data_IF_520455707228
#
_entry.id   IF_520455707228
#
_cell.length_a   1.000
_cell.length_b   1.000
_cell.length_c   1.000
_cell.angle_alpha   90.00
_cell.angle_beta   90.00
_cell.angle_gamma   90.00
#
_symmetry.space_group_name_H-M   'P 1'
#
loop_
_entity.id
_entity.type
_entity.pdbx_description
1 polymer ?
#
# COMPACT_ATOMS: atom_id res chain seq x y z
N UNK A 1 -16.43 19.94 40.97
CA UNK A 1 -15.21 20.39 41.00
C UNK A 1 -14.28 19.31 41.18
N UNK A 2 -13.51 19.02 39.92
CA UNK A 2 -12.29 18.12 40.13
C UNK A 2 -11.68 18.31 41.49
N UNK A 3 -11.39 17.20 42.60
CA UNK A 3 -10.52 17.90 44.00
C UNK A 3 -8.66 17.96 43.43
N UNK A 4 -8.27 18.47 43.91
CA UNK A 4 -6.81 18.14 44.05
C UNK A 4 -5.89 16.51 43.61
N UNK A 5 -6.52 15.69 44.43
CA UNK A 5 -6.19 14.24 44.85
C UNK A 5 -6.94 13.98 43.44
N UNK A 6 -8.31 13.82 43.04
CA UNK A 6 -8.47 13.60 41.51
C UNK A 6 -7.56 13.99 40.59
N UNK A 7 -7.79 15.18 40.28
CA UNK A 7 -6.17 15.89 39.41
C UNK A 7 -4.50 14.82 39.61
N UNK A 8 -4.18 15.06 40.68
CA UNK A 8 -2.81 13.91 40.85
C UNK A 8 -2.83 12.89 40.29
N UNK A 9 -4.01 12.04 40.37
CA UNK A 9 -4.51 10.80 40.49
C UNK A 9 -4.69 10.62 38.52
N UNK A 10 -5.28 11.19 37.88
CA UNK A 10 -5.66 11.19 36.18
C UNK A 10 -4.17 11.80 36.08
N UNK A 11 -3.44 12.84 36.85
CA UNK A 11 -1.79 12.67 36.47
C UNK A 11 -1.07 11.61 35.56
N UNK A 12 -1.12 10.07 36.92
CA UNK A 12 -0.17 9.51 37.10
C UNK A 12 -1.09 8.05 36.63
N UNK A 13 -2.25 8.22 36.32
CA UNK A 13 -3.07 7.05 36.41
C UNK A 13 -4.08 7.03 34.93
N UNK A 14 -4.54 8.07 34.55
CA UNK A 14 -5.23 8.80 33.40
C UNK A 14 -5.05 8.27 31.96
N UNK A 15 -5.63 8.45 31.08
CA UNK A 15 -5.22 8.03 29.66
C UNK A 15 -3.81 8.35 29.01
N UNK A 16 -3.77 9.85 29.51
CA UNK A 16 -2.39 10.51 29.14
C UNK A 16 -1.29 10.29 29.81
N UNK A 17 -1.53 9.66 31.08
CA UNK A 17 -0.84 9.39 31.78
C UNK A 17 0.91 8.84 31.47
N UNK A 18 1.07 9.19 30.24
CA UNK A 18 2.47 8.89 29.12
C UNK A 18 2.54 7.38 28.77
N UNK A 19 1.54 6.44 28.96
CA UNK A 19 1.70 5.08 28.98
C UNK A 19 1.15 4.49 27.31
N UNK A 20 0.42 5.16 26.84
CA UNK A 20 -0.18 5.06 25.71
C UNK A 20 1.16 5.48 24.25
N UNK A 21 0.77 4.02 23.66
CA UNK A 21 2.00 3.77 22.49
C UNK A 21 0.82 3.67 21.23
N UNK A 22 1.16 4.53 20.57
CA UNK A 22 0.77 4.38 19.33
C UNK A 22 0.83 2.90 18.39
N UNK A 23 0.45 2.03 18.18
CA UNK A 23 0.30 1.02 17.67
C UNK A 23 0.88 1.00 15.90
N UNK A 24 1.06 1.75 15.14
CA UNK A 24 1.82 1.70 14.02
C UNK A 24 3.29 1.72 13.67
N UNK A 25 3.55 0.56 13.15
CA UNK A 25 4.79 1.05 12.95
C UNK A 25 5.14 1.28 10.78
N UNK A 26 6.55 2.20 10.83
CA UNK A 26 6.90 2.01 9.60
C UNK A 26 8.75 1.73 10.03
N UNK A 27 8.85 1.34 8.37
CA UNK A 27 10.34 1.49 7.88
C UNK A 27 10.27 1.77 6.75
N UNK A 28 11.51 2.22 5.91
CA UNK A 28 12.65 1.77 4.91
C UNK A 28 13.67 1.37 4.71
N UNK A 29 13.80 1.13 3.33
CA UNK A 29 15.17 0.72 2.84
C UNK A 29 15.65 1.34 1.48
N UNK A 30 16.65 1.51 1.92
CA UNK A 30 17.25 2.18 0.44
C UNK A 30 18.59 1.72 0.10
N UNK A 31 19.03 1.39 -1.30
CA UNK A 31 20.30 1.60 -1.35
C UNK A 31 21.05 2.55 -1.64
N UNK A 32 22.33 2.81 -0.86
CA UNK A 32 23.08 4.31 -0.84
C UNK A 32 23.04 4.62 -2.21
N UNK A 33 23.62 3.73 -3.19
CA UNK A 33 24.15 3.62 -4.58
C UNK A 33 22.85 3.96 -5.31
N UNK A 34 21.86 3.97 -4.96
CA UNK A 34 20.82 3.64 -5.78
C UNK A 34 20.42 2.86 -6.74
N UNK A 35 21.28 1.82 -6.83
CA UNK A 35 21.26 0.47 -7.56
C UNK A 35 19.90 -0.56 -7.00
N UNK A 36 19.21 -1.25 -8.11
CA UNK A 36 17.90 -1.84 -8.09
C UNK A 36 18.33 -3.47 -7.78
N UNK A 37 17.47 -3.16 -6.52
CA UNK A 37 17.27 -5.04 -6.10
C UNK A 37 16.63 -5.75 -5.61
N UNK A 38 16.01 -6.58 -5.88
CA UNK A 38 14.62 -7.86 -5.20
C UNK A 38 15.45 -7.59 -3.60
N UNK A 39 16.62 -8.00 -3.43
CA UNK A 39 16.85 -7.43 -1.95
C UNK A 39 16.22 -6.75 -1.33
N UNK A 40 15.98 -5.16 -1.92
CA UNK A 40 15.23 -4.27 -0.74
C UNK A 40 13.94 -4.64 -0.76
N UNK A 41 13.42 -5.48 -1.62
CA UNK A 41 12.00 -5.62 -1.83
C UNK A 41 11.65 -7.15 -0.50
N UNK A 42 12.92 -7.78 -0.56
CA UNK A 42 12.57 -8.78 0.94
C UNK A 42 12.98 -8.05 1.82
N UNK A 43 14.00 -7.02 1.80
CA UNK A 43 14.05 -6.51 3.28
C UNK A 43 12.95 -5.29 3.62
N UNK A 44 12.38 -5.01 2.93
CA UNK A 44 11.03 -4.23 3.17
C UNK A 44 9.91 -5.15 3.47
N UNK A 45 9.66 -6.56 2.66
CA UNK A 45 9.02 -7.77 3.82
C UNK A 45 9.01 -7.91 5.19
N UNK A 46 10.18 -8.34 5.33
CA UNK A 46 11.17 -8.76 6.36
C UNK A 46 10.72 -7.64 7.60
N UNK A 47 11.38 -6.21 7.11
CA UNK A 47 10.40 -5.20 7.88
C UNK A 47 8.78 -5.19 8.79
N UNK A 48 8.03 -5.60 7.66
CA UNK A 48 6.47 -5.71 7.82
C UNK A 48 6.37 -7.16 8.88
N UNK A 49 7.34 -7.73 8.57
CA UNK A 49 7.29 -9.81 9.51
C UNK A 49 7.38 -8.55 10.67
N UNK A 50 8.45 -7.91 11.04
CA UNK A 50 8.61 -7.73 12.04
C UNK A 50 7.94 -6.52 12.84
N UNK A 51 7.55 -5.99 11.82
CA UNK A 51 6.63 -4.91 12.64
C UNK A 51 4.94 -5.61 13.14
N UNK A 52 4.76 -7.13 12.84
CA UNK A 52 3.88 -7.57 12.99
C UNK A 52 2.75 -7.26 14.41
N UNK A 53 3.99 -7.34 15.88
CA UNK A 53 3.74 -7.09 17.38
C UNK A 53 2.88 -5.67 17.43
N UNK A 54 3.24 -4.87 16.24
CA UNK A 54 2.33 -3.76 16.67
C UNK A 54 1.01 -3.27 15.77
N UNK A 55 1.43 -4.70 15.10
CA UNK A 55 -0.18 -4.62 14.04
C UNK A 55 -1.34 -5.14 14.95
N UNK A 56 -2.90 -4.04 14.98
CA UNK A 56 -4.01 -4.43 15.57
C UNK A 56 -4.30 -6.34 15.33
N UNK A 57 -4.20 -6.88 16.26
CA UNK A 57 -4.52 -8.59 15.76
C UNK A 57 -6.45 -8.45 15.73
N UNK A 58 -6.92 -8.77 14.68
CA UNK A 58 -8.35 -9.35 14.47
C UNK A 58 -8.38 -10.79 15.14
N UNK A 59 -10.15 -11.01 15.88
CA UNK A 59 -10.51 -12.28 16.25
C UNK A 59 -10.43 -13.28 15.47
N UNK A 60 -10.08 -13.28 13.87
CA UNK A 60 -9.59 -14.25 13.36
C UNK A 60 -8.27 -13.97 13.22
N UNK A 61 -7.22 -15.08 12.95
CA UNK A 61 -5.79 -15.22 12.71
C UNK A 61 -5.60 -14.87 11.28
N UNK A 62 -6.43 -14.61 10.57
CA UNK A 62 -6.15 -14.34 8.67
C UNK A 62 -6.23 -13.13 8.90
N UNK A 63 -7.00 -12.13 9.73
CA UNK A 63 -7.65 -10.91 9.62
C UNK A 63 -6.43 -9.97 10.49
N UNK A 64 -5.95 -9.07 9.87
CA UNK A 64 -5.20 -7.47 10.01
C UNK A 64 -6.06 -6.77 9.56
N UNK A 65 -5.79 -5.38 10.28
CA UNK A 65 -6.59 -4.12 9.99
C UNK A 65 -5.85 -3.52 8.57
N UNK A 66 -4.37 -3.74 8.24
CA UNK A 66 -3.50 -3.43 6.93
C UNK A 66 -2.30 -3.92 7.13
N UNK A 67 -1.26 -3.91 5.97
CA UNK A 67 -0.19 -4.09 5.84
C UNK A 67 0.54 -3.32 4.29
N UNK A 68 1.38 -2.73 4.33
CA UNK A 68 1.37 -2.29 2.69
C UNK A 68 3.02 -2.06 2.32
N UNK A 69 3.49 -2.06 1.08
CA UNK A 69 5.00 -1.63 0.83
C UNK A 69 4.69 -0.86 -0.57
N UNK A 70 5.13 0.10 -0.47
CA UNK A 70 5.62 1.14 -1.54
C UNK A 70 7.04 0.90 -2.03
N UNK A 71 7.16 0.62 -3.44
CA UNK A 71 8.06 0.29 -4.04
C UNK A 71 8.03 1.19 -5.15
N UNK A 72 9.50 1.20 -5.89
CA UNK A 72 9.68 1.62 -7.13
C UNK A 72 9.34 0.69 -8.19
N UNK A 73 8.16 1.57 -9.38
CA UNK A 73 7.61 0.95 -10.35
C UNK A 73 8.84 -0.05 -11.44
N UNK A 74 8.23 -1.09 -10.63
CA UNK A 74 9.14 -3.00 -11.46
C UNK A 74 8.84 -2.83 -12.95
N UNK A 75 9.54 -2.32 -13.77
CA UNK A 75 9.58 -2.07 -14.79
C UNK A 75 9.63 -3.72 -15.45
N UNK A 76 10.42 -4.30 -15.67
CA UNK A 76 10.72 -5.86 -15.66
C UNK A 76 9.59 -6.45 -15.68
N UNK A 77 9.41 -6.81 -14.30
CA UNK A 77 8.09 -7.44 -14.02
C UNK A 77 6.47 -7.27 -15.33
N UNK A 78 6.14 -5.48 -15.29
CA UNK A 78 5.27 -5.19 -16.15
C UNK A 78 5.85 -5.26 -17.44
N UNK A 79 6.58 -4.90 -18.05
CA UNK A 79 6.50 -4.95 -19.57
C UNK A 79 6.84 -6.76 -19.87
N UNK A 80 7.12 -7.56 -18.92
CA UNK A 80 6.94 -9.06 -19.30
C UNK A 80 5.67 -9.64 -19.36
N UNK A 81 4.64 -9.53 -18.36
CA UNK A 81 3.44 -9.44 -18.28
C UNK A 81 2.87 -8.78 -19.16
N UNK A 82 2.91 -6.99 -19.85
CA UNK A 82 1.81 -6.65 -20.59
C UNK A 82 2.35 -7.25 -21.83
N UNK A 83 3.70 -7.70 -22.62
CA UNK A 83 4.02 -8.24 -23.66
C UNK A 83 3.54 -9.40 -23.89
N UNK A 84 3.09 -10.39 -22.80
CA UNK A 84 2.12 -11.71 -22.99
C UNK A 84 0.95 -11.72 -23.29
N UNK A 85 0.25 -10.27 -23.03
CA UNK A 85 -1.21 -9.57 -23.44
C UNK A 85 -1.25 -8.46 -24.95
N UNK A 86 0.27 -8.60 -25.45
CA UNK A 86 0.48 -8.28 -27.00
C UNK A 86 0.51 -6.74 -27.33
N UNK A 87 0.75 -6.24 -25.40
CA UNK A 87 0.83 -4.98 -24.90
C UNK A 87 2.49 -4.45 -25.25
N UNK A 88 3.19 -3.55 -25.87
CA UNK A 88 4.40 -3.04 -25.92
C UNK A 88 4.17 -1.72 -25.01
N UNK A 89 5.16 -1.84 -23.65
CA UNK A 89 5.43 -0.62 -22.92
C UNK A 89 6.50 0.09 -23.51
N UNK A 90 6.07 1.44 -23.32
CA UNK A 90 7.40 2.32 -23.52
C UNK A 90 8.17 2.30 -22.99
N UNK A 91 9.44 3.02 -22.99
CA UNK A 91 10.69 3.08 -22.26
C UNK A 91 10.60 3.95 -20.86
N UNK A 92 11.08 2.98 -19.60
CA UNK A 92 10.70 3.25 -18.19
C UNK A 92 10.86 5.05 -18.26
N UNK A 93 9.85 5.49 -17.56
CA UNK A 93 9.58 6.90 -17.14
C UNK A 93 9.14 7.69 -18.44
N UNK A 94 8.65 6.57 -18.92
CA UNK A 94 7.33 7.40 -20.23
C UNK A 94 6.14 6.54 -19.72
N UNK A 95 5.93 6.35 -19.23
CA UNK A 95 4.58 5.20 -18.92
C UNK A 95 4.40 5.48 -17.32
N UNK A 96 3.04 5.36 -16.86
CA UNK A 96 2.76 5.13 -15.52
C UNK A 96 1.55 4.21 -14.74
N UNK A 97 1.76 3.76 -13.95
CA UNK A 97 1.02 2.72 -13.36
C UNK A 97 -0.11 3.16 -12.91
N UNK A 98 -1.39 3.09 -12.73
CA UNK A 98 -2.46 3.40 -11.42
C UNK A 98 -2.75 1.54 -10.73
N UNK A 99 -2.38 1.93 -9.31
CA UNK A 99 -3.21 0.47 -8.82
C UNK A 99 -4.17 0.67 -8.07
N UNK A 100 -5.29 0.47 -8.77
CA UNK A 100 -6.75 0.30 -8.36
C UNK A 100 -7.31 -0.56 -7.67
N UNK A 101 -9.11 -0.67 -6.64
CA UNK A 101 -9.08 -1.23 -6.12
C UNK A 101 -10.51 -1.08 -6.85
N UNK A 102 -11.39 -2.38 -7.28
CA UNK A 102 -12.59 -1.81 -8.40
C UNK A 102 -13.98 -3.06 -7.57
N UNK A 103 -14.89 -2.91 -7.92
CA UNK A 103 -16.18 -3.94 -7.16
C UNK A 103 -15.73 -4.89 -7.46
N UNK A 104 -16.38 -6.17 -7.14
CA UNK A 104 -16.10 -7.62 -7.06
C UNK A 104 -17.35 -7.99 -8.29
N UNK A 105 -18.63 -6.72 -8.47
CA UNK A 105 -19.40 -7.47 -9.44
C UNK A 105 -19.22 -6.68 -10.81
N UNK A 106 -19.44 -7.19 -11.44
CA UNK A 106 -18.63 -7.43 -13.36
C UNK A 106 -19.37 -6.30 -13.52
N UNK A 107 -20.70 -5.69 -13.81
CA UNK A 107 -20.87 -4.83 -14.40
C UNK A 107 -20.89 -3.59 -13.71
N UNK A 108 -20.29 -3.24 -12.51
CA UNK A 108 -20.23 -2.47 -11.32
C UNK A 108 -18.42 -1.95 -11.55
N UNK A 109 -17.86 -3.30 -11.65
CA UNK A 109 -16.38 -3.07 -12.46
C UNK A 109 -16.24 -2.59 -13.52
N UNK A 110 -17.15 -3.01 -14.63
CA UNK A 110 -17.12 -2.37 -16.13
C UNK A 110 -17.56 -0.88 -16.21
N UNK A 111 -18.09 -0.38 -15.38
CA UNK A 111 -18.60 0.98 -14.91
C UNK A 111 -17.57 2.43 -14.67
N UNK A 112 -16.73 1.75 -13.70
CA UNK A 112 -15.87 2.02 -13.33
C UNK A 112 -14.30 2.38 -13.88
N UNK A 113 -14.34 0.90 -14.64
CA UNK A 113 -12.62 0.66 -15.57
C UNK A 113 -13.18 1.60 -16.70
N UNK A 114 -14.48 2.24 -17.30
CA UNK A 114 -15.09 3.32 -18.56
C UNK A 114 -15.12 4.57 -17.86
N UNK A 115 -15.02 4.97 -16.37
CA UNK A 115 -15.08 6.27 -15.76
C UNK A 115 -13.66 6.43 -15.78
N UNK A 116 -13.02 5.68 -16.01
CA UNK A 116 -11.38 5.84 -15.60
C UNK A 116 -10.72 6.02 -17.09
N UNK A 117 -11.20 4.90 -17.73
CA UNK A 117 -10.55 5.48 -19.37
C UNK A 117 -10.88 6.67 -20.10
N UNK A 118 -12.36 7.13 -19.56
CA UNK A 118 -12.56 8.37 -19.89
C UNK A 118 -12.34 9.87 -19.31
N UNK A 119 -11.54 9.49 -17.95
CA UNK A 119 -10.85 10.83 -17.74
C UNK A 119 -8.90 10.39 -17.78
N UNK A 120 -8.68 9.27 -18.38
CA UNK A 120 -7.51 9.11 -18.70
C UNK A 120 -7.23 10.02 -19.87
N UNK A 121 -8.67 9.74 -21.20
CA UNK A 121 -8.64 10.53 -22.33
C UNK A 121 -8.70 11.66 -22.18
N UNK A 122 -9.72 12.17 -21.13
CA UNK A 122 -9.70 14.08 -20.89
C UNK A 122 -9.15 14.61 -20.46
N UNK A 123 -7.93 13.83 -19.64
CA UNK A 123 -6.31 14.34 -19.50
C UNK A 123 -5.12 14.12 -20.56
N UNK A 124 -5.48 14.04 -22.06
CA UNK A 124 -4.68 13.79 -22.88
C UNK A 124 -3.64 12.34 -22.77
N UNK A 125 -4.05 11.82 -22.07
CA UNK A 125 -2.98 10.19 -21.50
C UNK A 125 -4.08 9.43 -22.64
N UNK A 126 -2.97 8.44 -22.75
CA UNK A 126 -3.79 7.12 -23.49
C UNK A 126 -3.67 5.93 -22.80
N UNK A 127 -4.17 5.39 -22.33
CA UNK A 127 -4.50 3.68 -21.85
C UNK A 127 -4.16 2.63 -22.44
N UNK A 128 -2.55 2.20 -21.88
CA UNK A 128 -2.10 1.24 -22.51
C UNK A 128 -2.57 -0.24 -22.00
N UNK A 129 -3.24 -0.30 -21.07
CA UNK A 129 -4.14 -1.92 -20.95
C UNK A 129 -4.36 -1.64 -19.84
N UNK A 130 -4.66 -2.75 -19.21
CA UNK A 130 -5.19 -3.50 -17.95
C UNK A 130 -4.51 -4.50 -17.30
N UNK A 131 -3.93 -4.59 -16.56
CA UNK A 131 -3.37 -5.66 -15.78
C UNK A 131 -4.33 -6.33 -14.62
N UNK A 132 -4.79 -7.58 -14.65
CA UNK A 132 -5.18 -7.79 -13.44
C UNK A 132 -4.10 -8.08 -12.57
N UNK A 133 -4.27 -7.93 -10.80
CA UNK A 133 -3.56 -8.56 -10.25
C UNK A 133 -3.32 -9.84 -9.61
N UNK A 134 -2.13 -10.88 -9.68
CA UNK A 134 -2.24 -12.34 -9.14
C UNK A 134 -2.92 -11.81 -7.66
N UNK A 135 -3.41 -12.60 -7.29
CA UNK A 135 -3.74 -13.00 -5.97
C UNK A 135 -4.43 -13.96 -5.24
N UNK A 136 -3.73 -14.90 -4.23
CA UNK A 136 -4.15 -16.57 -3.65
C UNK A 136 -5.64 -16.20 -3.41
#
# INVERSE_FOLDING_TARGET
>A
MTTAAEIAHLQQHGLYSGKEHDACGVGFVAHIKGEKSHAIVQQGLKILENLDHRGAVGADKLMGDGAGILIQLPDALYREEMSAQGVELPPPGEYGVGMVFLPKEHASRLACEQELERAVRAEGQVLLGWRDVPVD
#
